data_IF_696173979662
#
_entry.id   IF_696173979662
#
_cell.length_a   1.000
_cell.length_b   1.000
_cell.length_c   1.000
_cell.angle_alpha   90.00
_cell.angle_beta   90.00
_cell.angle_gamma   90.00
#
_symmetry.space_group_name_H-M   'P 1'
#
loop_
_entity.id
_entity.type
_entity.pdbx_description
1 polymer ?
#
# COMPACT_ATOMS: atom_id res chain seq x y z
N UNK A 1 -4.41 25.00 -4.05
CA UNK A 1 -3.27 24.99 -3.09
C UNK A 1 -2.12 25.96 -3.37
N UNK A 2 -1.20 25.63 -4.28
CA UNK A 2 -0.61 26.58 -4.59
C UNK A 2 -0.77 27.01 -6.20
N UNK A 3 -1.06 25.96 -7.06
CA UNK A 3 -1.28 26.77 -8.52
C UNK A 3 -0.65 25.96 -9.45
N UNK A 4 0.97 25.63 -8.91
CA UNK A 4 2.05 25.67 -10.17
C UNK A 4 1.86 24.23 -10.48
N UNK A 5 1.71 24.04 -11.41
CA UNK A 5 1.89 23.09 -13.07
C UNK A 5 3.16 22.52 -13.26
N UNK A 6 3.00 21.46 -13.57
CA UNK A 6 4.21 20.34 -14.10
C UNK A 6 4.98 21.18 -15.33
N UNK A 7 4.71 21.86 -15.74
CA UNK A 7 5.32 22.55 -16.51
C UNK A 7 5.89 23.91 -16.36
N UNK A 8 5.89 24.21 -14.66
CA UNK A 8 6.36 25.41 -14.04
C UNK A 8 7.45 24.98 -13.41
N UNK A 9 7.00 23.94 -13.36
CA UNK A 9 8.16 23.31 -12.41
C UNK A 9 9.54 23.67 -12.43
N UNK A 10 10.28 23.61 -13.76
CA UNK A 10 11.78 23.80 -13.87
C UNK A 10 12.46 25.36 -13.71
N UNK A 11 11.36 26.23 -14.46
CA UNK A 11 11.70 27.64 -13.77
C UNK A 11 11.21 27.98 -12.25
N UNK A 12 10.35 27.35 -11.72
CA UNK A 12 10.09 27.26 -9.94
C UNK A 12 11.19 26.69 -9.57
N UNK A 13 11.91 25.39 -9.53
CA UNK A 13 12.98 24.93 -8.94
C UNK A 13 14.42 26.00 -9.17
N UNK A 14 14.64 26.69 -10.53
CA UNK A 14 15.54 27.47 -10.70
C UNK A 14 15.75 28.46 -9.82
N UNK A 15 14.37 28.91 -9.57
CA UNK A 15 14.67 30.14 -8.36
C UNK A 15 14.45 29.40 -7.15
N UNK A 16 13.73 28.52 -6.65
CA UNK A 16 13.47 28.07 -5.02
C UNK A 16 14.23 26.88 -4.63
N UNK A 17 15.36 26.71 -5.64
CA UNK A 17 15.93 24.97 -5.59
C UNK A 17 16.83 25.16 -3.52
N UNK A 18 17.54 26.06 -3.65
CA UNK A 18 18.60 26.34 -2.63
C UNK A 18 17.74 26.32 -1.69
N UNK A 19 16.48 27.53 -1.44
CA UNK A 19 15.88 27.88 -0.23
C UNK A 19 15.00 26.57 0.08
N UNK A 20 14.70 25.12 -0.92
CA UNK A 20 14.32 24.49 -0.26
C UNK A 20 15.16 23.33 0.25
N UNK A 21 16.34 23.12 0.00
CA UNK A 21 17.85 22.57 -0.09
C UNK A 21 17.91 22.42 1.31
N UNK A 22 17.86 24.17 1.94
CA UNK A 22 17.67 24.15 3.00
C UNK A 22 17.19 24.18 4.24
N UNK A 23 15.84 24.42 3.83
CA UNK A 23 14.70 24.04 4.67
C UNK A 23 14.21 22.29 4.81
N UNK A 24 15.27 21.52 3.85
CA UNK A 24 14.89 19.81 4.24
C UNK A 24 16.33 19.34 4.71
N UNK A 25 17.68 20.12 4.79
CA UNK A 25 18.30 19.94 5.94
C UNK A 25 18.41 20.66 6.94
N UNK A 26 17.72 21.56 7.46
CA UNK A 26 17.98 21.96 8.82
C UNK A 26 16.38 21.17 9.34
N UNK A 27 15.21 20.77 8.52
CA UNK A 27 14.32 20.04 8.94
C UNK A 27 12.71 20.91 9.10
N UNK A 28 13.04 22.34 8.71
CA UNK A 28 12.29 23.61 8.50
C UNK A 28 11.19 23.26 7.51
N UNK A 29 11.30 22.26 6.50
CA UNK A 29 10.49 22.08 4.88
C UNK A 29 9.04 21.75 6.13
N UNK A 30 7.78 22.36 5.68
CA UNK A 30 6.63 21.57 6.18
C UNK A 30 5.99 20.89 4.63
N UNK A 31 5.42 20.11 4.24
CA UNK A 31 4.85 19.63 3.59
C UNK A 31 3.35 20.44 3.47
N UNK A 32 2.47 20.46 2.20
CA UNK A 32 0.96 20.98 2.10
C UNK A 32 0.31 19.47 2.13
N UNK A 33 -0.91 20.41 3.11
CA UNK A 33 -2.14 19.24 2.52
C UNK A 33 -2.38 18.57 1.12
N UNK A 34 -2.83 17.63 1.53
CA UNK A 34 -3.12 17.30 0.11
C UNK A 34 -4.58 17.65 -0.33
N UNK A 35 -4.49 18.03 -1.94
CA UNK A 35 -5.88 18.27 -2.51
C UNK A 35 -6.42 16.66 -2.70
N UNK A 36 -7.70 16.70 -2.15
CA UNK A 36 -8.99 15.99 -2.11
C UNK A 36 -10.05 16.00 -3.34
N UNK A 37 -9.75 14.80 -4.47
CA UNK A 37 -10.13 14.56 -5.30
C UNK A 37 -11.04 13.44 -5.59
N UNK A 38 -12.72 13.86 -5.80
CA UNK A 38 -13.25 12.36 -5.88
C UNK A 38 -13.53 11.70 -7.81
N UNK A 39 -13.09 10.63 -7.74
CA UNK A 39 -13.28 9.74 -8.21
C UNK A 39 -14.06 8.76 -8.65
N UNK A 40 -15.38 8.85 -9.65
CA UNK A 40 -16.20 7.61 -9.63
C UNK A 40 -15.61 6.60 -9.76
N UNK A 41 -16.18 5.48 -9.01
CA UNK A 41 -16.26 4.00 -9.31
C UNK A 41 -17.17 3.54 -9.85
N UNK A 42 -17.42 2.40 -10.93
CA UNK A 42 -18.25 1.72 -11.40
C UNK A 42 -19.37 1.12 -10.48
N UNK A 43 -19.16 1.16 -9.14
CA UNK A 43 -20.36 0.83 -8.59
C UNK A 43 -21.07 2.00 -8.03
N UNK A 44 -20.93 3.31 -8.93
CA UNK A 44 -21.37 4.21 -7.90
C UNK A 44 -20.82 4.90 -6.63
N UNK A 45 -20.03 4.17 -6.25
CA UNK A 45 -19.30 4.96 -4.95
C UNK A 45 -17.95 5.72 -5.36
N UNK A 46 -17.73 6.65 -4.47
CA UNK A 46 -16.68 7.76 -5.05
C UNK A 46 -15.17 6.98 -4.49
N UNK A 47 -14.01 7.30 -4.77
CA UNK A 47 -13.04 6.89 -4.23
C UNK A 47 -12.18 7.91 -4.34
N UNK A 48 -12.01 8.68 -3.05
CA UNK A 48 -10.99 10.03 -2.79
C UNK A 48 -9.93 9.55 -2.70
N UNK A 49 -9.03 10.37 -3.64
CA UNK A 49 -7.52 10.93 -4.00
C UNK A 49 -7.10 11.57 -3.02
N UNK A 50 -5.54 11.65 -2.62
CA UNK A 50 -5.03 13.11 -1.76
C UNK A 50 -3.41 13.39 -3.12
N UNK A 51 -3.81 14.41 -3.61
CA UNK A 51 -3.41 14.89 -4.54
C UNK A 51 -2.26 15.84 -3.65
N UNK A 52 -1.02 15.89 -4.07
CA UNK A 52 -0.11 16.64 -3.37
C UNK A 52 0.61 18.21 -4.25
N UNK A 53 1.12 18.53 -3.94
CA UNK A 53 1.75 19.83 -4.67
C UNK A 53 2.67 19.21 -5.35
N UNK A 54 2.85 19.62 -6.67
CA UNK A 54 3.75 19.84 -7.04
C UNK A 54 5.42 19.69 -6.82
N UNK A 55 5.77 20.09 -5.87
CA UNK A 55 7.18 20.42 -5.17
C UNK A 55 7.00 18.95 -4.04
N UNK A 56 5.80 19.06 -3.37
CA UNK A 56 5.81 17.90 -2.70
C UNK A 56 5.96 16.51 -3.25
N UNK A 57 5.72 16.08 -4.23
CA UNK A 57 5.79 15.02 -5.33
C UNK A 57 7.48 15.04 -5.57
N UNK A 58 7.85 15.88 -5.90
CA UNK A 58 9.50 15.91 -6.44
C UNK A 58 9.92 15.65 -5.41
N UNK A 59 9.74 16.22 -3.93
CA UNK A 59 10.80 16.02 -2.95
C UNK A 59 10.07 14.21 -2.48
N UNK A 60 9.25 14.09 -2.20
CA UNK A 60 8.44 12.30 -2.07
C UNK A 60 9.41 11.64 -3.23
N UNK A 61 9.17 12.04 -4.24
CA UNK A 61 10.13 11.39 -5.36
C UNK A 61 11.57 11.16 -5.08
N UNK A 62 11.91 12.20 -4.58
CA UNK A 62 13.72 12.17 -4.23
C UNK A 62 13.93 11.39 -3.07
N UNK A 63 12.91 11.16 -1.76
CA UNK A 63 13.17 10.29 -0.78
C UNK A 63 12.50 8.57 -1.55
N UNK A 64 12.05 8.50 -1.81
CA UNK A 64 11.36 7.60 -2.83
C UNK A 64 12.70 6.68 -3.20
N UNK A 65 13.21 7.46 -4.38
CA UNK A 65 14.33 6.96 -4.99
C UNK A 65 15.27 6.35 -3.93
N UNK A 66 15.76 6.81 -2.67
CA UNK A 66 16.70 6.55 -1.98
C UNK A 66 16.61 5.73 -1.12
N UNK A 67 15.33 5.29 -0.73
CA UNK A 67 14.64 4.40 0.31
C UNK A 67 14.31 3.03 -0.46
N UNK A 68 13.77 3.30 -1.68
CA UNK A 68 13.72 1.79 -2.10
C UNK A 68 14.38 0.69 -2.06
N UNK A 69 15.58 1.24 -2.79
CA UNK A 69 16.93 0.29 -3.26
C UNK A 69 17.02 -0.48 -1.89
N UNK A 70 16.86 0.26 -0.34
CA UNK A 70 17.49 -0.43 0.96
C UNK A 70 16.11 -1.15 1.64
N UNK A 71 14.73 -0.92 1.19
CA UNK A 71 13.92 -1.73 1.91
C UNK A 71 13.05 -2.62 1.19
N UNK A 72 13.21 -2.26 -0.25
CA UNK A 72 12.58 -3.62 -1.46
C UNK A 72 13.02 -4.73 -1.20
N UNK A 73 14.56 -4.92 -1.28
CA UNK A 73 15.27 -6.22 -0.81
C UNK A 73 14.22 -7.00 0.60
N UNK A 74 13.84 -6.48 1.07
CA UNK A 74 13.43 -6.84 2.32
C UNK A 74 12.19 -7.38 2.54
N UNK A 75 11.24 -7.14 1.02
CA UNK A 75 9.78 -7.60 1.17
C UNK A 75 9.52 -8.82 0.90
N UNK A 76 8.81 -9.89 0.90
CA UNK A 76 8.25 -11.08 0.56
C UNK A 76 8.12 -11.10 -0.98
N UNK A 77 9.03 -12.14 -1.01
CA UNK A 77 8.59 -12.69 -2.98
C UNK A 77 7.07 -12.54 -3.14
N UNK A 78 6.39 -13.07 -2.45
CA UNK A 78 4.92 -13.35 -2.49
C UNK A 78 4.30 -11.68 -2.97
N UNK A 79 5.11 -10.47 -2.52
CA UNK A 79 4.43 -8.87 -2.56
C UNK A 79 4.67 -8.96 -4.16
N UNK A 80 3.70 -8.37 -4.89
CA UNK A 80 3.71 -7.94 -6.03
C UNK A 80 3.63 -6.23 -6.59
N UNK A 81 2.60 -5.68 -5.89
CA UNK A 81 2.17 -4.63 -6.21
C UNK A 81 3.06 -3.49 -5.69
N UNK A 82 3.59 -2.79 -6.76
CA UNK A 82 3.98 -1.26 -7.00
C UNK A 82 5.54 -1.59 -6.19
N UNK A 83 5.92 -2.75 -6.96
CA UNK A 83 7.62 -2.93 -6.85
C UNK A 83 8.12 -3.20 -8.24
N UNK A 84 9.49 -2.62 -7.90
CA UNK A 84 10.11 -2.62 -9.13
C UNK A 84 10.88 -4.07 -10.07
N UNK A 85 9.70 -4.39 -11.27
CA UNK A 85 10.39 -5.82 -11.69
C UNK A 85 9.17 -6.67 -11.24
N UNK A 86 8.05 -6.10 -10.14
CA UNK A 86 7.05 -7.12 -10.42
C UNK A 86 5.96 -6.88 -10.80
N UNK A 87 4.79 -7.49 -11.53
CA UNK A 87 4.08 -7.31 -12.42
C UNK A 87 2.48 -8.26 -11.59
N UNK A 88 1.47 -7.40 -11.90
CA UNK A 88 0.25 -8.84 -11.50
C UNK A 88 0.12 -9.73 -12.52
N UNK A 89 0.83 -10.28 -13.05
CA UNK A 89 0.83 -11.70 -13.95
C UNK A 89 2.17 -12.05 -13.28
N UNK A 90 3.37 -11.75 -12.74
CA UNK A 90 3.59 -12.77 -11.83
C UNK A 90 2.94 -12.98 -10.53
N UNK A 91 1.91 -12.74 -10.25
CA UNK A 91 1.12 -12.88 -9.11
C UNK A 91 0.45 -14.29 -9.42
N UNK A 92 -0.10 -13.42 -10.57
CA UNK A 92 -1.37 -14.29 -11.13
C UNK A 92 -0.62 -16.12 -11.83
N UNK A 93 0.48 -15.83 -11.70
CA UNK A 93 1.35 -17.33 -12.33
C UNK A 93 2.07 -17.90 -10.56
N UNK A 94 2.05 -17.18 -10.35
CA UNK A 94 2.22 -17.73 -8.60
C UNK A 94 1.04 -18.38 -8.00
N UNK A 95 -0.30 -17.72 -7.86
CA UNK A 95 -1.17 -18.49 -7.78
C UNK A 95 -1.47 -19.70 -8.30
N UNK A 96 -1.11 -19.43 -9.72
CA UNK A 96 -1.78 -20.62 -10.37
C UNK A 96 -0.47 -21.80 -9.87
N UNK A 97 0.74 -21.81 -9.44
CA UNK A 97 1.43 -22.50 -9.14
C UNK A 97 0.78 -23.16 -7.45
N UNK A 98 0.82 -22.87 -6.99
CA UNK A 98 -0.37 -22.79 -6.11
C UNK A 98 -1.57 -24.16 -5.94
N UNK A 99 -2.60 -23.57 -6.79
CA UNK A 99 -3.21 -24.38 -7.33
C UNK A 99 -2.83 -25.84 -8.00
N UNK A 100 -1.89 -25.78 -8.83
CA UNK A 100 -1.31 -26.92 -9.46
C UNK A 100 -0.98 -27.65 -8.40
N UNK A 101 -0.07 -27.54 -7.33
CA UNK A 101 0.37 -27.98 -5.84
C UNK A 101 -1.07 -28.56 -5.20
N UNK A 102 -2.20 -28.46 -5.13
CA UNK A 102 -2.88 -28.85 -4.79
C UNK A 102 -3.70 -28.34 -3.88
N UNK A 103 -3.68 -26.85 -3.56
CA UNK A 103 -3.87 -26.14 -2.89
C UNK A 103 -5.45 -25.27 -3.72
N UNK A 104 -6.62 -26.03 -3.42
CA UNK A 104 -7.55 -26.16 -4.42
C UNK A 104 -8.61 -24.75 -3.73
N UNK A 105 -8.43 -24.54 -2.39
CA UNK A 105 -9.13 -23.53 -1.83
C UNK A 105 -8.49 -22.23 -1.29
N UNK A 106 -9.35 -20.90 -1.36
CA UNK A 106 -8.53 -19.43 -1.23
C UNK A 106 -9.30 -19.11 -0.18
N UNK A 107 -8.76 -18.41 0.80
CA UNK A 107 -8.80 -17.17 1.62
C UNK A 107 -8.58 -16.31 0.90
N UNK A 108 -9.95 -15.23 0.81
CA UNK A 108 -9.84 -14.13 -0.01
C UNK A 108 -10.33 -12.75 0.98
N UNK A 109 -9.31 -12.09 1.38
CA UNK A 109 -9.82 -10.86 2.34
C UNK A 109 -9.16 -9.59 1.48
N UNK A 110 -10.45 -8.79 1.48
CA UNK A 110 -10.92 -7.54 1.41
C UNK A 110 -10.57 -6.21 2.37
N UNK A 111 -9.76 -5.57 2.03
CA UNK A 111 -9.21 -4.64 3.35
C UNK A 111 -10.21 -3.29 3.22
N UNK A 112 -10.70 -2.86 4.34
CA UNK A 112 -12.44 -1.50 4.01
C UNK A 112 -11.44 -0.40 4.15
N UNK A 113 -11.31 0.56 3.61
CA UNK A 113 -10.36 1.55 3.09
C UNK A 113 -8.84 1.65 3.61
N UNK A 114 -8.34 0.68 3.19
CA UNK A 114 -6.99 0.19 3.08
C UNK A 114 -6.16 1.46 4.22
N UNK A 115 -5.90 2.26 2.62
CA UNK A 115 -5.00 3.41 2.51
C UNK A 115 -5.41 4.87 3.49
N UNK A 116 -6.63 4.86 4.03
CA UNK A 116 -7.73 5.69 5.02
C UNK A 116 -7.00 5.23 6.11
N UNK A 117 -6.72 3.90 6.55
CA UNK A 117 -6.77 3.46 7.99
C UNK A 117 -5.29 2.83 8.51
N UNK A 118 -4.09 3.24 7.36
CA UNK A 118 -2.95 2.81 7.85
C UNK A 118 -2.52 3.80 9.01
N UNK A 119 -1.87 3.13 9.97
CA UNK A 119 -1.64 3.67 11.15
C UNK A 119 0.11 3.87 11.34
N UNK A 120 0.25 5.18 11.35
CA UNK A 120 1.52 5.66 11.08
C UNK A 120 2.52 5.57 11.72
N UNK A 121 2.91 5.21 13.19
CA UNK A 121 3.36 4.70 14.09
C UNK A 121 4.22 3.27 13.55
N UNK A 122 3.55 2.00 13.20
CA UNK A 122 3.70 0.97 12.42
C UNK A 122 4.43 1.07 11.35
N UNK A 123 4.18 1.73 10.50
CA UNK A 123 5.40 2.45 9.61
C UNK A 123 6.76 2.99 9.95
N UNK A 124 6.37 4.13 10.41
CA UNK A 124 7.71 4.74 11.34
C UNK A 124 8.01 3.45 12.34
N UNK A 125 8.14 2.45 12.83
CA UNK A 125 9.01 1.29 13.62
C UNK A 125 9.41 0.28 12.74
N UNK A 126 8.80 0.30 11.74
CA UNK A 126 9.46 -0.55 10.79
C UNK A 126 10.70 0.17 9.80
N UNK A 127 10.50 1.21 9.11
CA UNK A 127 11.55 2.03 8.52
C UNK A 127 12.25 2.55 9.66
N UNK A 128 12.50 2.10 10.98
CA UNK A 128 13.59 2.60 11.82
C UNK A 128 14.44 1.49 11.84
N UNK A 129 14.28 0.70 11.20
CA UNK A 129 15.21 -1.00 10.94
C UNK A 129 16.21 -0.78 9.61
N UNK A 130 15.99 -0.12 8.96
CA UNK A 130 17.02 0.14 7.39
C UNK A 130 16.83 1.68 7.40
N UNK A 131 16.45 2.94 8.13
CA UNK A 131 17.07 3.98 7.96
C UNK A 131 17.65 4.55 9.11
N UNK A 132 18.55 4.80 9.20
CA UNK A 132 19.38 5.40 9.83
C UNK A 132 19.06 7.24 10.49
N UNK A 133 19.01 7.78 9.21
CA UNK A 133 18.52 8.92 8.56
C UNK A 133 17.39 9.87 9.32
N UNK A 134 17.10 10.16 10.63
CA UNK A 134 16.25 11.29 11.55
C UNK A 134 15.67 12.08 10.70
N UNK A 135 16.07 12.93 10.04
CA UNK A 135 16.03 13.61 8.71
C UNK A 135 14.63 13.05 7.72
N UNK A 136 15.17 11.87 6.90
CA UNK A 136 14.48 11.44 6.00
C UNK A 136 12.95 10.43 6.73
N UNK A 137 12.99 9.71 7.99
CA UNK A 137 12.09 9.52 8.60
C UNK A 137 10.88 10.47 9.39
N UNK A 138 11.41 11.95 9.81
CA UNK A 138 10.60 13.09 9.88
C UNK A 138 10.13 13.60 8.54
N UNK A 139 10.67 13.68 8.03
CA UNK A 139 9.84 14.17 6.25
C UNK A 139 9.04 13.16 6.11
N UNK A 140 9.01 11.75 5.68
CA UNK A 140 8.02 10.82 6.07
C UNK A 140 6.81 10.90 6.35
N UNK A 141 7.10 11.12 8.10
CA UNK A 141 6.38 11.53 9.08
C UNK A 141 5.12 12.59 8.65
N UNK A 142 6.12 13.84 8.39
CA UNK A 142 5.57 15.04 8.09
C UNK A 142 4.41 14.99 7.28
N UNK A 143 4.77 13.99 5.80
CA UNK A 143 4.14 13.63 4.61
C UNK A 143 2.64 12.97 4.96
N UNK A 144 3.24 11.84 5.88
CA UNK A 144 1.85 11.26 6.36
C UNK A 144 0.91 11.76 7.42
N UNK A 145 0.84 13.09 7.78
CA UNK A 145 0.80 13.73 8.39
C UNK A 145 0.11 15.34 7.97
N UNK A 146 0.26 15.68 7.11
CA UNK A 146 0.44 16.64 5.94
C UNK A 146 -1.28 17.41 5.88
N UNK A 147 -1.91 16.06 6.44
CA UNK A 147 -3.57 16.95 6.11
C UNK A 147 -4.04 17.05 5.02
N UNK A 148 -5.48 17.20 4.90
CA UNK A 148 -6.17 17.17 3.33
C UNK A 148 -6.88 18.81 3.13
N UNK A 149 -7.06 19.03 1.96
CA UNK A 149 -7.40 20.13 1.89
C UNK A 149 -9.15 19.91 1.03
N UNK A 150 -10.35 19.48 1.60
CA UNK A 150 -11.33 19.24 0.95
C UNK A 150 -12.02 20.54 0.97
N UNK A 151 -12.82 21.30 -0.37
CA UNK A 151 -13.28 22.21 -0.48
C UNK A 151 -12.76 23.57 -0.06
N UNK A 152 -11.47 23.96 0.16
CA UNK A 152 -10.57 24.87 0.93
C UNK A 152 -10.83 24.79 2.43
N UNK A 153 -11.47 23.61 3.28
CA UNK A 153 -11.38 23.31 4.39
C UNK A 153 -10.15 22.54 4.51
N UNK A 154 -9.64 22.53 5.52
CA UNK A 154 -8.23 22.01 6.34
C UNK A 154 -8.80 20.33 7.33
N UNK A 155 -8.37 19.62 7.10
CA UNK A 155 -8.97 18.78 7.66
C UNK A 155 -7.22 17.47 8.02
N UNK A 156 -7.52 17.83 8.88
CA UNK A 156 -5.84 16.75 9.95
C UNK A 156 -6.15 15.27 9.44
N UNK A 157 -5.07 14.80 9.67
CA UNK A 157 -4.81 13.55 9.02
C UNK A 157 -3.73 13.07 9.79
N UNK A 158 -4.89 12.16 11.40
CA UNK A 158 -4.09 10.81 12.04
C UNK A 158 -4.10 9.68 11.50
N UNK A 159 -4.35 9.19 10.69
CA UNK A 159 -3.72 7.77 10.21
C UNK A 159 -4.22 7.79 8.34
N UNK A 160 -3.81 6.97 7.94
CA UNK A 160 -4.05 6.62 6.42
C UNK A 160 -2.54 7.22 5.65
N UNK A 161 -2.27 6.77 4.33
CA UNK A 161 -1.31 7.43 3.30
C UNK A 161 -2.28 7.96 2.19
N UNK A 162 -1.79 9.31 2.05
CA UNK A 162 -2.57 10.10 0.83
C UNK A 162 -2.42 9.32 -0.48
N UNK A 163 -3.54 8.66 -0.99
CA UNK A 163 -3.29 7.78 -2.28
C UNK A 163 -3.47 8.70 -3.66
N UNK A 164 -2.20 8.92 -4.22
CA UNK A 164 -1.52 9.84 -5.11
C UNK A 164 0.09 10.62 -4.69
N UNK A 165 0.33 10.72 -3.47
CA UNK A 165 1.78 10.76 -3.27
C UNK A 165 2.66 9.57 -4.03
N UNK A 166 3.90 10.00 -4.48
CA UNK A 166 5.09 9.06 -4.64
C UNK A 166 5.48 8.28 -3.66
N UNK A 167 5.49 8.45 -2.53
CA UNK A 167 5.52 7.93 -1.31
C UNK A 167 4.50 6.54 -0.74
N UNK A 168 3.30 7.19 -1.07
CA UNK A 168 2.44 6.00 -0.59
C UNK A 168 2.36 4.77 -0.90
N UNK A 169 2.57 4.80 -1.85
CA UNK A 169 2.32 2.45 -2.36
C UNK A 169 3.88 2.45 -1.64
N UNK A 170 5.27 2.70 -1.86
CA UNK A 170 6.14 2.16 -0.71
C UNK A 170 5.86 1.51 0.97
N UNK A 171 5.00 2.91 1.18
CA UNK A 171 4.76 2.66 2.83
C UNK A 171 3.78 2.04 2.94
N UNK A 172 2.58 1.66 2.09
CA UNK A 172 1.69 0.87 1.86
C UNK A 172 2.21 -0.90 2.20
N UNK A 173 3.50 -0.92 1.36
CA UNK A 173 4.10 -1.94 1.70
C UNK A 173 4.85 -2.25 2.38
N UNK A 174 5.22 -1.47 3.05
CA UNK A 174 6.10 -1.34 4.52
C UNK A 174 4.93 -2.29 5.38
N UNK A 175 4.28 -1.11 5.33
CA UNK A 175 2.54 -1.84 6.52
C UNK A 175 2.39 -3.16 6.36
N UNK A 176 2.20 -3.61 4.93
CA UNK A 176 1.51 -5.09 5.18
C UNK A 176 2.79 -5.72 4.42
N UNK A 177 3.89 -6.11 5.24
CA UNK A 177 5.09 -6.55 5.00
C UNK A 177 5.17 -7.15 6.38
N UNK A 178 4.50 -6.10 7.80
CA UNK A 178 3.97 -7.05 8.71
C UNK A 178 3.29 -8.60 8.65
N UNK A 179 1.95 -8.12 7.93
CA UNK A 179 1.58 -9.48 7.09
C UNK A 179 2.11 -10.62 6.42
N UNK A 180 2.84 -10.14 5.53
CA UNK A 180 3.41 -11.38 5.23
C UNK A 180 4.47 -11.91 5.44
N UNK A 181 5.20 -11.44 6.60
CA UNK A 181 6.34 -12.31 7.09
C UNK A 181 5.91 -13.19 8.42
N UNK A 182 4.08 -12.62 8.54
CA UNK A 182 3.32 -13.34 9.46
C UNK A 182 2.75 -14.43 8.85
N UNK A 183 2.97 -14.45 7.65
CA UNK A 183 2.23 -15.76 6.81
C UNK A 183 3.50 -16.60 6.36
N UNK A 184 4.50 -15.97 6.27
CA UNK A 184 5.26 -16.76 5.91
C UNK A 184 6.36 -17.47 7.05
N UNK A 185 5.81 -16.97 8.41
CA UNK A 185 6.39 -17.56 9.05
C UNK A 185 5.54 -18.92 9.84
N UNK A 186 4.21 -18.20 9.22
CA UNK A 186 2.94 -20.20 9.60
C UNK A 186 3.19 -20.62 8.08
N UNK A 187 3.96 -20.32 7.53
CA UNK A 187 4.21 -21.54 6.41
C UNK A 187 3.19 -21.50 5.16
N UNK A 188 2.14 -20.20 5.08
CA UNK A 188 0.98 -20.14 4.37
C UNK A 188 1.71 -19.82 2.84
N UNK A 189 1.24 -20.43 1.67
CA UNK A 189 0.82 -19.48 0.69
C UNK A 189 0.05 -19.08 0.53
N UNK A 190 0.44 -17.66 -0.05
CA UNK A 190 -0.13 -16.71 -0.12
C UNK A 190 0.40 -15.59 -1.23
N UNK A 191 -0.28 -14.73 -2.05
CA UNK A 191 0.01 -13.72 -3.35
C UNK A 191 -0.39 -12.33 -2.60
N UNK A 192 0.19 -11.26 -3.00
CA UNK A 192 -0.27 -10.02 -2.47
C UNK A 192 0.01 -8.93 -3.42
N UNK A 193 -1.00 -8.24 -3.33
CA UNK A 193 -0.49 -7.55 -4.52
C UNK A 193 -1.15 -5.53 -4.33
N UNK A 194 -0.29 -5.00 -3.36
CA UNK A 194 -0.87 -3.84 -3.03
C UNK A 194 -2.03 -4.16 -1.79
N UNK A 195 -3.01 -4.24 -1.52
CA UNK A 195 -3.87 -4.32 -0.09
C UNK A 195 -4.98 -5.30 -0.76
N UNK A 196 -5.11 -6.18 -1.89
CA UNK A 196 -5.63 -7.09 -2.45
C UNK A 196 -4.62 -8.42 -2.32
N UNK A 197 -5.07 -9.64 -1.40
CA UNK A 197 -4.20 -10.72 -0.91
C UNK A 197 -5.24 -11.94 -0.42
N UNK A 198 -4.60 -12.66 -1.11
CA UNK A 198 -5.18 -14.57 -0.87
C UNK A 198 -4.22 -15.12 -0.52
N UNK A 199 -4.66 -16.42 0.31
CA UNK A 199 -4.18 -17.46 0.68
C UNK A 199 -4.65 -18.83 -0.06
N UNK A 200 -4.11 -19.41 -0.20
CA UNK A 200 -4.12 -20.92 -0.88
C UNK A 200 -3.97 -21.96 0.09
N UNK A 201 -5.05 -22.98 0.19
CA UNK A 201 -5.20 -23.84 1.56
C UNK A 201 -5.65 -25.11 0.78
N UNK A 202 -5.58 -26.28 1.42
CA UNK A 202 -6.01 -27.75 1.04
C UNK A 202 -7.83 -27.87 1.11
N UNK A 203 -7.86 -27.53 2.09
CA UNK A 203 -9.58 -28.04 2.55
C UNK A 203 -10.10 -26.57 3.11
N UNK A 204 -11.65 -26.60 2.99
CA UNK A 204 -12.28 -25.68 3.50
C UNK A 204 -12.32 -25.13 5.08
N UNK A 205 -11.95 -26.22 5.92
CA UNK A 205 -11.88 -26.28 7.38
C UNK A 205 -10.53 -25.52 7.29
N UNK A 206 -9.26 -25.38 6.93
CA UNK A 206 -8.30 -24.99 7.08
C UNK A 206 -8.13 -23.61 6.51
N UNK A 207 -9.19 -23.15 5.83
CA UNK A 207 -9.71 -21.64 5.25
C UNK A 207 -10.55 -20.88 6.09
N UNK A 208 -11.75 -21.81 6.63
CA UNK A 208 -12.25 -20.95 7.69
C UNK A 208 -11.73 -20.52 8.93
N UNK A 209 -10.35 -21.46 9.57
CA UNK A 209 -9.29 -20.96 10.35
C UNK A 209 -8.27 -20.10 10.23
N UNK A 210 -7.70 -20.53 8.93
CA UNK A 210 -6.90 -19.60 8.47
C UNK A 210 -7.67 -17.67 8.63
N UNK A 211 -9.18 -17.95 8.11
CA UNK A 211 -9.44 -16.47 7.83
C UNK A 211 -10.15 -15.91 9.32
N UNK A 212 -10.01 -16.52 10.35
CA UNK A 212 -10.22 -16.28 11.68
C UNK A 212 -9.23 -15.91 12.30
N UNK A 213 -7.80 -16.60 12.06
CA UNK A 213 -6.61 -16.18 12.44
C UNK A 213 -5.77 -14.52 11.78
N UNK A 214 -6.06 -14.62 10.57
CA UNK A 214 -5.85 -13.36 9.94
C UNK A 214 -6.17 -12.53 9.90
N UNK A 215 -7.67 -12.90 10.34
CA UNK A 215 -8.34 -11.39 10.53
C UNK A 215 -8.38 -10.99 12.35
N UNK A 216 -8.07 -12.06 13.27
CA UNK A 216 -7.61 -11.13 14.53
C UNK A 216 -6.31 -10.69 14.11
N UNK A 217 -5.35 -10.95 13.40
CA UNK A 217 -4.34 -10.50 12.97
C UNK A 217 -4.53 -9.03 12.66
N UNK A 218 -4.79 -8.89 11.47
CA UNK A 218 -5.12 -7.60 10.94
C UNK A 218 -6.11 -6.71 11.92
N UNK A 219 -6.76 -7.20 12.51
CA UNK A 219 -8.08 -5.97 13.11
C UNK A 219 -7.00 -5.37 15.28
N UNK A 220 -6.07 -6.81 15.20
CA UNK A 220 -5.66 -6.56 16.88
C UNK A 220 -4.07 -5.90 16.87
N UNK A 221 -3.31 -6.76 15.70
CA UNK A 221 -1.96 -6.42 15.28
C UNK A 221 -1.85 -5.40 14.43
N UNK A 222 -2.96 -5.06 13.33
CA UNK A 222 -2.70 -4.25 12.49
C UNK A 222 -3.55 -2.95 12.09
N UNK A 223 -4.39 -3.12 13.64
CA UNK A 223 -5.31 -2.19 13.88
C UNK A 223 -6.07 -1.72 11.91
N UNK A 224 -6.16 -2.65 11.46
CA UNK A 224 -6.96 -2.60 9.93
C UNK A 224 -8.26 -3.61 9.56
N UNK A 225 -9.11 -2.73 9.41
CA UNK A 225 -10.55 -3.54 9.23
C UNK A 225 -10.56 -4.46 7.98
N UNK A 226 -11.35 -5.64 8.22
CA UNK A 226 -11.73 -6.56 7.18
C UNK A 226 -13.20 -6.50 6.45
N UNK A 227 -13.23 -5.98 5.31
CA UNK A 227 -14.36 -5.83 4.56
C UNK A 227 -15.16 -7.83 5.05
N UNK A 228 -15.97 -7.63 5.75
CA UNK A 228 -16.46 -9.34 5.87
C UNK A 228 -17.64 -9.93 4.42
N UNK A 229 -18.05 -8.21 4.10
CA UNK A 229 -19.07 -8.45 2.54
C UNK A 229 -18.42 -9.29 1.82
N UNK A 230 -16.74 -8.88 1.83
CA UNK A 230 -16.55 -9.16 0.49
C UNK A 230 -15.06 -10.40 0.64
N UNK A 231 -15.22 -10.38 2.07
CA UNK A 231 -13.88 -11.72 1.99
C UNK A 231 -14.64 -12.96 2.08
N UNK A 232 -14.06 -14.20 2.06
CA UNK A 232 -14.52 -15.27 2.04
C UNK A 232 -13.65 -16.64 1.69
N UNK A 233 -13.76 -17.33 2.25
CA UNK A 233 -13.38 -19.04 1.94
C UNK A 233 -14.03 -19.73 0.99
N UNK A 234 -13.55 -19.88 -0.21
CA UNK A 234 -13.94 -20.35 -1.88
C UNK A 234 -12.62 -21.41 -2.47
N UNK A 235 -13.50 -22.47 -3.00
CA UNK A 235 -12.78 -22.80 -4.32
C UNK A 235 -11.93 -21.60 -5.30
N UNK A 236 -10.72 -21.81 -5.57
CA UNK A 236 -9.42 -21.23 -6.33
C UNK A 236 -10.20 -21.29 -7.20
N UNK A 237 -11.25 -21.59 -7.75
CA UNK A 237 -11.70 -21.14 -9.59
C UNK A 237 -12.76 -20.77 -9.58
N UNK A 238 -13.55 -20.04 -8.10
CA UNK A 238 -14.46 -19.40 -7.84
C UNK A 238 -14.23 -18.11 -7.11
N UNK A 239 -12.97 -17.77 -7.03
CA UNK A 239 -11.92 -16.58 -6.68
C UNK A 239 -11.71 -15.59 -7.90
N UNK A 240 -12.23 -14.28 -7.95
CA UNK A 240 -11.34 -13.87 -8.70
C UNK A 240 -10.34 -12.68 -8.16
N UNK A 241 -9.15 -12.96 -8.34
CA UNK A 241 -8.01 -11.98 -8.09
C UNK A 241 -7.17 -11.10 -9.22
N UNK A 242 -6.95 -10.06 -8.91
CA UNK A 242 -6.70 -9.02 -10.08
C UNK A 242 -7.58 -9.07 -11.48
N UNK A 243 -8.72 -9.72 -11.62
CA UNK A 243 -9.73 -9.78 -12.37
C UNK A 243 -9.44 -10.92 -12.99
N UNK A 244 -8.72 -11.55 -12.63
CA UNK A 244 -8.48 -12.98 -13.70
C UNK A 244 -8.85 -13.98 -12.54
N UNK A 245 -9.42 -15.50 -13.10
CA UNK A 245 -10.33 -16.38 -12.72
C UNK A 245 -9.17 -17.56 -13.02
N UNK A 246 -9.05 -18.61 -11.95
CA UNK A 246 -8.48 -19.87 -12.66
C UNK A 246 -9.41 -20.82 -13.04
N UNK A 247 -8.83 -20.86 -14.01
CA UNK A 247 -9.96 -22.44 -14.52
C UNK A 247 -9.35 -23.96 -15.04
N UNK A 248 -10.45 -24.51 -15.04
CA UNK A 248 -9.57 -26.48 -14.73
C UNK A 248 -10.38 -26.66 -16.00
N UNK A 249 -9.23 -26.59 -16.89
CA UNK A 249 -9.72 -27.49 -18.28
C UNK A 249 -9.44 -28.58 -18.27
N UNK A 250 -9.51 -29.24 -17.44
CA UNK A 250 -9.80 -31.03 -17.50
C UNK A 250 -11.06 -31.47 -17.31
N UNK A 251 -11.95 -30.75 -18.66
CA UNK A 251 -13.39 -31.33 -18.66
C UNK A 251 -13.48 -31.73 -20.64
N UNK A 252 -12.77 -32.52 -20.75
CA UNK A 252 -13.14 -33.39 -21.79
C UNK A 252 -13.26 -34.54 -21.51
#
# INVERSE_FOLDING_TARGET
MDGITVYQLKSHMEKYYQPLKEKLKDGSYQPQPVKRVAIPKADGSKRYLGIPCVLDRVVQQAILQVIEPIIDPHFSDNSYGFRKGRSAHQAIKKAEEYYQEGFKVVVDCDLKSYFDTIHHQRIRGYLDYFISDKMVLLLIWKFLRSGILDKDIYIETKKGAPQGGPLSPILANVYLNMLDRELEKRGHRFVRYADDFVIYVKSKRAGERVMESVTAFLEQDLQLTINQEKSQVCGATKSTFLGFNIQNLMGK
#
